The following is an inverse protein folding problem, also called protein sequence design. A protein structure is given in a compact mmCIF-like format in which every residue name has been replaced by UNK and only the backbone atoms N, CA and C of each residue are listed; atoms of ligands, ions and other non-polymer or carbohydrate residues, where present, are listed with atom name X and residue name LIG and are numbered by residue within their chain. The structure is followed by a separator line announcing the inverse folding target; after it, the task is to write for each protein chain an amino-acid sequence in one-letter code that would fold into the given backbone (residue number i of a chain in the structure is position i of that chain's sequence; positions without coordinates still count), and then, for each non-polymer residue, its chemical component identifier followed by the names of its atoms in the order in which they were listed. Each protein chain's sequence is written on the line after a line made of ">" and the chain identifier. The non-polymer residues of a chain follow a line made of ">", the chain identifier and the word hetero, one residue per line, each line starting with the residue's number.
data_IF_105798394059
#
_entry.id   IF_105798394059
#
_cell.length_a   1.000
_cell.length_b   1.000
_cell.length_c   1.000
_cell.angle_alpha   90.00
_cell.angle_beta   90.00
_cell.angle_gamma   90.00
#
_symmetry.space_group_name_H-M   'P 1'
#
loop_
_entity.id
_entity.type
_entity.pdbx_description
1 polymer ?
#
# COMPACT_ATOMS: atom_id res chain seq x y z
N UNK A 1 -8.45 4.33 -15.66
CA UNK A 1 -8.72 3.30 -14.65
C UNK A 1 -6.63 2.61 -14.75
N UNK A 2 -6.16 2.21 -13.35
CA UNK A 2 -5.05 2.45 -13.66
C UNK A 2 -4.67 0.71 -14.12
N UNK A 3 -3.49 0.88 -15.46
CA UNK A 3 -2.96 -0.15 -16.13
C UNK A 3 -2.96 -1.44 -15.22
N UNK A 4 -3.49 -2.83 -15.90
CA UNK A 4 -3.29 -4.07 -15.21
C UNK A 4 -3.74 -4.15 -14.32
N UNK A 5 -5.31 -3.51 -14.06
CA UNK A 5 -5.78 -3.79 -12.29
C UNK A 5 -6.94 -4.78 -12.63
N UNK A 6 -7.31 -5.39 -14.42
CA UNK A 6 -7.88 -5.93 -14.53
C UNK A 6 -7.35 -7.85 -14.45
N UNK A 7 -5.83 -7.38 -14.90
CA UNK A 7 -5.00 -8.58 -14.56
C UNK A 7 -4.70 -9.10 -13.23
N UNK A 8 -4.81 -8.00 -12.25
CA UNK A 8 -4.92 -8.29 -11.16
C UNK A 8 -6.06 -8.61 -10.45
N UNK A 9 -7.15 -7.95 -11.03
CA UNK A 9 -8.35 -8.83 -10.19
C UNK A 9 -8.25 -10.21 -10.55
N UNK A 10 -8.04 -10.40 -12.11
CA UNK A 10 -8.54 -12.21 -12.47
C UNK A 10 -7.29 -12.93 -11.76
N UNK A 11 -6.02 -12.53 -11.31
CA UNK A 11 -5.12 -13.70 -10.53
C UNK A 11 -5.57 -13.41 -9.23
N UNK A 12 -5.82 -12.65 -8.84
CA UNK A 12 -6.71 -12.84 -7.07
C UNK A 12 -8.03 -12.77 -7.04
N UNK A 13 -8.87 -13.57 -7.79
CA UNK A 13 -10.10 -13.80 -7.52
C UNK A 13 -10.32 -14.35 -6.67
N UNK A 14 -11.21 -14.73 -5.67
CA UNK A 14 -11.09 -15.29 -4.46
C UNK A 14 -9.94 -15.07 -3.01
N UNK A 15 -9.01 -13.99 -3.46
CA UNK A 15 -8.39 -14.07 -2.63
C UNK A 15 -8.29 -12.88 -1.64
N UNK A 16 -9.57 -11.87 -2.47
CA UNK A 16 -9.80 -10.52 -2.11
C UNK A 16 -9.80 -10.13 -0.17
N UNK A 17 -10.08 -11.47 0.45
CA UNK A 17 -9.63 -11.61 1.85
C UNK A 17 -8.56 -11.14 1.97
N UNK A 18 -7.42 -11.20 1.35
CA UNK A 18 -5.92 -11.64 2.00
C UNK A 18 -5.32 -10.22 1.30
N UNK A 19 -5.79 -9.10 0.91
CA UNK A 19 -5.08 -7.97 1.09
C UNK A 19 -6.15 -6.72 0.55
N UNK A 20 -6.05 -5.54 0.99
CA UNK A 20 -6.56 -3.82 0.50
C UNK A 20 -5.68 -3.53 -0.25
N UNK A 21 -6.51 -2.76 -1.16
CA UNK A 21 -5.86 -1.74 -2.23
C UNK A 21 -5.39 -0.47 -1.69
N UNK A 22 -4.68 -0.12 -1.72
CA UNK A 22 -4.53 1.48 -1.07
C UNK A 22 -3.84 2.83 -2.07
N UNK A 23 -3.60 3.35 -1.68
CA UNK A 23 -2.32 4.92 -2.76
C UNK A 23 -3.27 5.37 -3.64
N UNK A 24 -2.60 5.54 -4.53
CA UNK A 24 -3.24 6.31 -6.07
C UNK A 24 -4.21 5.32 -6.65
N UNK A 25 -4.12 4.07 -6.53
CA UNK A 25 -5.41 3.02 -7.28
C UNK A 25 -6.61 3.46 -6.42
N UNK A 26 -6.55 2.99 -5.14
CA UNK A 26 -8.03 3.29 -4.62
C UNK A 26 -8.56 4.38 -4.81
N UNK A 27 -7.35 5.77 -4.38
CA UNK A 27 -8.00 7.07 -4.86
C UNK A 27 -8.77 7.05 -6.26
N UNK A 28 -8.26 6.57 -7.31
CA UNK A 28 -8.94 6.33 -8.82
C UNK A 28 -10.26 5.54 -8.60
N UNK A 29 -10.32 4.58 -7.71
CA UNK A 29 -11.55 4.08 -8.14
C UNK A 29 -12.55 4.50 -7.61
N UNK A 30 -12.36 5.32 -6.22
CA UNK A 30 -13.53 5.92 -5.54
C UNK A 30 -13.47 7.44 -6.71
N UNK A 31 -12.78 7.95 -7.00
CA UNK A 31 -12.60 9.05 -7.90
C UNK A 31 -13.86 9.10 -9.15
N UNK A 32 -13.42 7.82 -10.11
CA UNK A 32 -14.37 7.75 -11.14
C UNK A 32 -15.61 7.11 -10.72
N UNK A 33 -16.06 6.17 -9.52
CA UNK A 33 -16.98 6.14 -8.83
C UNK A 33 -18.02 7.31 -8.68
N UNK A 34 -17.49 8.50 -8.39
CA UNK A 34 -17.74 9.75 -7.77
C UNK A 34 -17.66 10.96 -9.42
N UNK A 35 -17.94 10.19 -10.38
CA UNK A 35 -17.86 10.71 -11.70
C UNK A 35 -16.39 12.35 -11.45
N UNK A 36 -15.62 12.07 -11.03
CA UNK A 36 -14.45 13.46 -10.65
C UNK A 36 -13.38 12.51 -11.85
N UNK A 37 -12.71 13.64 -12.63
CA UNK A 37 -11.74 13.06 -13.58
C UNK A 37 -10.38 12.72 -12.21
N UNK A 38 -9.87 11.20 -12.84
CA UNK A 38 -9.09 10.60 -12.02
C UNK A 38 -7.26 10.87 -12.29
N UNK A 39 -6.76 11.64 -11.14
CA UNK A 39 -5.45 11.37 -11.30
C UNK A 39 -4.72 10.67 -11.69
N UNK A 40 -3.95 9.85 -12.67
CA UNK A 40 -3.68 9.12 -13.16
C UNK A 40 -2.20 8.35 -12.57
N UNK A 41 -2.19 6.90 -12.44
CA UNK A 41 -1.45 5.96 -11.32
C UNK A 41 -1.03 5.00 -12.03
N UNK A 42 0.24 4.70 -11.87
CA UNK A 42 0.69 3.88 -12.35
C UNK A 42 0.62 2.21 -11.48
N UNK A 43 0.96 2.41 -10.08
CA UNK A 43 1.32 1.69 -8.93
C UNK A 43 0.32 1.16 -8.24
N UNK A 44 -0.17 -0.13 -7.83
CA UNK A 44 -1.00 -0.43 -7.13
C UNK A 44 -0.27 -0.77 -5.73
N UNK A 45 -0.57 -0.17 -4.71
CA UNK A 45 -0.04 -0.43 -3.31
C UNK A 45 -1.27 -1.06 -2.29
N UNK A 46 -0.64 -2.05 -2.28
CA UNK A 46 -1.61 -3.46 -0.89
C UNK A 46 -1.24 -3.06 0.34
N UNK A 47 -2.00 -3.74 1.32
CA UNK A 47 -1.91 -3.69 2.74
C UNK A 47 -2.07 -5.34 2.66
N UNK A 48 -1.00 -6.13 2.87
CA UNK A 48 -1.51 -7.50 3.09
C UNK A 48 -2.20 -7.57 4.86
N UNK A 49 -3.11 -8.48 4.66
CA UNK A 49 -4.14 -8.58 5.84
C UNK A 49 -3.76 -10.12 6.17
N UNK A 50 -2.69 -9.88 7.32
CA UNK A 50 -1.32 -10.96 7.78
C UNK A 50 -2.54 -12.22 8.71
N UNK A 51 -4.11 -11.65 9.55
CA UNK A 51 -4.73 -12.29 9.20
C UNK A 51 -5.42 -13.87 8.46
N UNK A 52 -5.32 -13.29 7.76
CA UNK A 52 -6.07 -13.48 6.38
C UNK A 52 -5.12 -14.38 5.31
N UNK A 53 -3.74 -14.20 5.13
CA UNK A 53 -3.03 -15.11 4.73
C UNK A 53 -2.83 -16.12 4.82
N UNK A 54 -2.68 -16.90 3.34
CA UNK A 54 -2.54 -17.99 2.68
C UNK A 54 -1.54 -18.73 2.16
N UNK A 55 -1.19 -19.95 2.31
CA UNK A 55 0.29 -20.37 1.45
C UNK A 55 -0.18 -20.38 -0.25
N UNK A 56 -1.78 -20.62 -0.28
CA UNK A 56 -2.36 -20.36 -1.52
C UNK A 56 -1.77 -19.17 -2.25
N UNK A 57 -2.20 -17.60 -1.34
CA UNK A 57 -2.20 -16.45 -1.56
C UNK A 57 -0.62 -16.08 -2.10
N UNK A 58 0.07 -16.56 -1.47
CA UNK A 58 1.56 -16.60 -1.57
C UNK A 58 1.90 -17.46 -3.17
N UNK A 59 1.55 -18.30 -3.15
CA UNK A 59 2.24 -18.80 -4.47
C UNK A 59 1.48 -18.55 -5.40
N UNK A 60 0.07 -17.78 -5.48
CA UNK A 60 -0.53 -17.28 -6.46
C UNK A 60 0.06 -15.39 -6.61
N UNK A 61 0.86 -15.21 -5.67
CA UNK A 61 1.23 -13.35 -5.65
C UNK A 61 2.59 -14.20 -6.96
N UNK A 62 3.54 -14.58 -5.72
CA UNK A 62 4.68 -15.14 -6.78
C UNK A 62 4.29 -15.83 -8.29
N UNK A 63 3.17 -16.28 -8.75
CA UNK A 63 2.97 -16.49 -10.22
C UNK A 63 3.04 -15.14 -10.76
N UNK A 64 1.94 -14.43 -10.03
CA UNK A 64 1.89 -13.00 -10.51
C UNK A 64 3.00 -12.31 -11.04
N UNK A 65 4.52 -12.02 -10.47
CA UNK A 65 4.96 -11.54 -9.99
C UNK A 65 5.77 -11.95 -11.38
N UNK A 66 6.51 -13.68 -10.94
CA UNK A 66 6.68 -14.23 -12.28
C UNK A 66 6.36 -14.09 -13.99
N UNK A 67 4.73 -13.82 -13.96
CA UNK A 67 4.28 -13.83 -15.18
C UNK A 67 4.13 -12.21 -15.51
N UNK A 68 4.80 -11.74 -14.51
CA UNK A 68 5.30 -10.61 -15.43
C UNK A 68 6.24 -9.87 -15.29
N UNK A 69 7.28 -10.62 -15.29
CA UNK A 69 8.82 -10.24 -15.12
C UNK A 69 9.16 -9.01 -14.53
N UNK A 70 8.64 -9.12 -13.22
CA UNK A 70 8.72 -7.85 -12.53
C UNK A 70 10.65 -7.91 -11.91
N UNK A 71 11.02 -6.83 -12.22
CA UNK A 71 12.26 -7.16 -11.90
C UNK A 71 12.00 -6.39 -10.23
N UNK A 72 13.37 -6.80 -9.25
CA UNK A 72 13.49 -7.09 -7.98
C UNK A 72 14.34 -5.74 -8.11
N UNK A 73 14.32 -5.18 -6.80
CA UNK A 73 14.82 -4.15 -6.72
C UNK A 73 16.36 -4.79 -5.64
N UNK A 74 17.76 -5.08 -5.92
CA UNK A 74 18.47 -5.36 -5.00
C UNK A 74 19.50 -4.15 -4.16
N UNK A 75 19.20 -4.50 -2.36
CA UNK A 75 20.28 -3.39 -2.62
C UNK A 75 21.40 -3.89 -2.27
N UNK A 76 22.65 -3.03 -2.50
CA UNK A 76 24.20 -3.46 -2.42
C UNK A 76 23.73 -2.76 -0.39
N UNK A 77 24.25 -4.17 0.15
CA UNK A 77 24.52 -3.76 1.49
C UNK A 77 26.28 -3.25 1.81
N UNK A 78 26.68 -2.13 2.62
CA UNK A 78 27.78 -1.60 2.70
C UNK A 78 29.09 -2.93 3.34
N UNK A 79 28.44 -3.80 3.29
CA UNK A 79 29.19 -5.10 4.30
C UNK A 79 29.31 -6.30 2.72
N UNK A 80 30.19 -5.57 2.11
CA UNK A 80 30.76 -7.04 1.50
C UNK A 80 29.67 -7.50 -0.02
N UNK A 81 29.51 -7.41 -0.88
CA UNK A 81 28.89 -7.57 -2.14
C UNK A 81 27.58 -9.06 -1.66
N UNK A 82 26.65 -8.75 -0.58
CA UNK A 82 25.87 -9.00 -0.58
C UNK A 82 24.48 -8.64 -0.30
N UNK A 83 23.97 -9.09 -1.58
CA UNK A 83 22.99 -8.78 -2.11
C UNK A 83 21.55 -9.05 -1.41
N UNK A 84 20.83 -8.23 -0.70
CA UNK A 84 19.67 -8.17 -0.14
C UNK A 84 18.78 -8.39 -1.34
N UNK A 85 17.79 -8.54 -1.60
CA UNK A 85 16.50 -8.78 -2.37
C UNK A 85 15.35 -8.20 -1.37
N UNK A 86 14.66 -7.29 -1.75
CA UNK A 86 13.84 -6.46 -1.29
C UNK A 86 12.32 -6.83 -2.17
N UNK A 87 11.76 -7.94 -1.26
CA UNK A 87 10.86 -8.31 -1.69
C UNK A 87 9.24 -8.33 -1.04
N UNK A 88 9.36 -6.58 -1.13
CA UNK A 88 8.31 -5.63 -1.13
C UNK A 88 7.69 -5.07 -2.22
N UNK A 89 8.72 -4.33 -3.18
CA UNK A 89 8.55 -3.62 -3.99
C UNK A 89 8.95 -4.39 -5.49
N UNK A 90 7.96 -4.57 -6.45
CA UNK A 90 8.22 -5.21 -7.61
C UNK A 90 7.62 -3.94 -8.76
N UNK A 91 8.78 -3.77 -9.70
CA UNK A 91 8.68 -2.59 -10.30
C UNK A 91 9.24 -3.30 -11.91
N UNK A 92 8.48 -2.35 -12.53
CA UNK A 92 8.97 -2.43 -14.22
C UNK A 92 8.54 -3.57 -15.09
N UNK A 93 7.80 -4.32 -15.47
CA UNK A 93 7.61 -5.38 -15.68
C UNK A 93 8.09 -5.28 -16.92
N UNK A 94 8.80 -6.47 -17.01
CA UNK A 94 8.65 -6.65 -18.79
C UNK A 94 7.37 -6.95 -19.82
N UNK A 95 6.07 -7.28 -19.45
CA UNK A 95 5.69 -7.40 -19.67
C UNK A 95 3.91 -5.94 -19.24
N UNK A 96 4.24 -5.19 -20.19
CA UNK A 96 3.79 -3.81 -19.88
C UNK A 96 2.21 -3.55 -19.84
N UNK A 97 1.64 -5.17 -20.16
CA UNK A 97 -0.07 -4.86 -19.93
C UNK A 97 0.03 -5.01 -18.31
N UNK A 98 0.80 -5.04 -17.50
CA UNK A 98 0.48 -5.59 -15.65
C UNK A 98 1.28 -4.10 -15.05
N UNK A 99 0.64 -4.12 -13.98
CA UNK A 99 0.94 -2.35 -12.97
C UNK A 99 2.11 -2.19 -13.36
N UNK A 100 2.78 -0.90 -13.31
CA UNK A 100 4.31 -1.09 -13.33
C UNK A 100 4.60 -1.04 -12.20
N UNK A 101 4.28 -0.96 -10.70
CA UNK A 101 4.68 -1.33 -9.80
C UNK A 101 3.84 -1.93 -9.18
N UNK A 102 3.81 -3.00 -7.73
CA UNK A 102 3.19 -3.48 -6.92
C UNK A 102 3.87 -3.15 -5.28
N UNK A 103 3.05 -2.47 -4.52
CA UNK A 103 3.98 -2.51 -3.47
C UNK A 103 3.33 -3.11 -2.26
N UNK A 104 4.21 -3.76 -1.26
CA UNK A 104 3.21 -4.59 -0.29
C UNK A 104 3.66 -3.84 1.57
N UNK A 105 2.70 -3.23 2.16
CA UNK A 105 2.78 -2.99 3.37
C UNK A 105 2.01 -4.12 4.12
N UNK A 106 2.54 -3.79 5.12
CA UNK A 106 1.98 -5.05 6.64
C UNK A 106 1.88 -4.55 8.13
N UNK A 107 1.46 -4.78 8.95
CA UNK A 107 1.85 -4.89 10.03
C UNK A 107 2.94 -5.92 10.99
N UNK A 108 3.86 -5.40 11.91
CA UNK A 108 4.64 -6.05 12.49
C UNK A 108 3.48 -7.36 13.25
N UNK A 109 3.45 -8.63 13.33
CA UNK A 109 2.86 -10.14 13.38
C UNK A 109 3.96 -10.25 15.18
N UNK A 110 5.02 -9.20 15.43
CA UNK A 110 5.11 -10.02 17.43
C UNK A 110 5.95 -11.01 17.45
N UNK A 111 6.23 -11.68 16.02
CA UNK A 111 7.45 -12.92 15.73
C UNK A 111 8.79 -12.61 16.23
N UNK A 112 8.90 -11.73 15.68
CA UNK A 112 10.44 -11.15 16.11
C UNK A 112 10.64 -9.59 16.71
N UNK A 113 11.64 -9.12 17.23
CA UNK A 113 11.67 -7.96 18.26
C UNK A 113 12.34 -7.48 17.24
N UNK A 114 12.31 -5.97 16.78
CA UNK A 114 12.68 -5.45 15.08
C UNK A 114 13.38 -4.29 15.85
N UNK A 115 14.22 -4.08 15.76
CA UNK A 115 14.74 -2.49 15.71
C UNK A 115 13.55 -1.25 16.01
N UNK A 116 13.67 -0.41 16.73
CA UNK A 116 12.70 1.09 16.54
C UNK A 116 12.98 1.62 15.31
N UNK A 117 13.89 1.55 14.58
CA UNK A 117 13.96 1.86 12.88
C UNK A 117 13.62 1.06 12.02
N UNK A 118 12.86 -0.30 12.14
CA UNK A 118 12.78 -0.92 11.17
C UNK A 118 11.47 -0.86 10.34
N UNK A 119 11.81 -0.57 9.22
CA UNK A 119 10.91 0.09 8.39
C UNK A 119 10.16 -1.29 7.37
N UNK A 120 10.66 -2.45 7.67
CA UNK A 120 10.15 -3.90 6.35
C UNK A 120 9.56 -4.69 7.71
N UNK A 121 8.72 -5.66 7.57
CA UNK A 121 8.78 -6.87 8.51
C UNK A 121 8.51 -8.16 7.31
N UNK A 122 9.11 -9.04 7.59
CA UNK A 122 9.09 -10.42 6.98
C UNK A 122 7.56 -11.05 7.22
N UNK A 123 6.84 -11.40 5.83
CA UNK A 123 5.51 -12.04 5.82
C UNK A 123 5.70 -13.51 6.26
N UNK A 124 5.19 -14.08 6.75
CA UNK A 124 5.38 -15.50 7.01
C UNK A 124 5.19 -16.29 6.26
N UNK A 125 5.56 -17.21 5.51
CA UNK A 125 5.99 -18.25 4.70
C UNK A 125 5.82 -19.24 5.07
N UNK A 126 5.69 -20.30 3.53
CA UNK A 126 5.92 -22.34 4.54
C UNK A 126 7.46 -21.85 3.68
N UNK A 127 8.39 -22.93 4.05
CA UNK A 127 9.67 -23.24 4.11
C UNK A 127 10.15 -23.29 2.59
N UNK A 128 8.62 -23.64 1.89
CA UNK A 128 8.94 -24.45 0.58
C UNK A 128 8.70 -22.58 -0.19
N UNK A 129 8.17 -21.74 0.01
CA UNK A 129 7.62 -20.62 -0.66
C UNK A 129 9.14 -19.29 -0.84
N UNK A 130 8.94 -18.98 -1.54
CA UNK A 130 10.24 -17.86 -1.65
C UNK A 130 10.04 -16.67 -0.99
N UNK A 131 10.80 -16.32 0.35
CA UNK A 131 10.19 -15.34 1.51
C UNK A 131 9.60 -13.81 0.71
N UNK A 132 8.78 -13.28 1.53
CA UNK A 132 8.07 -12.20 1.21
C UNK A 132 8.00 -10.89 2.32
N UNK A 133 8.37 -10.00 1.76
CA UNK A 133 8.57 -8.85 3.01
C UNK A 133 7.32 -7.64 2.52
N UNK A 134 7.00 -6.68 3.41
CA UNK A 134 6.15 -5.80 3.37
C UNK A 134 6.57 -4.62 3.76
N UNK A 135 6.44 -3.30 3.60
CA UNK A 135 6.56 -2.34 4.08
C UNK A 135 5.94 -2.11 5.78
N UNK A 136 6.85 -1.93 6.71
CA UNK A 136 6.12 -1.74 8.12
C UNK A 136 5.53 -0.44 8.54
N UNK A 137 3.89 -0.73 8.64
CA UNK A 137 3.03 0.48 9.21
C UNK A 137 2.79 0.37 10.71
N UNK A 138 1.91 1.71 10.87
CA UNK A 138 1.68 1.35 12.23
C UNK A 138 0.26 0.90 12.54
N UNK A 139 0.14 -0.36 13.95
CA UNK A 139 -1.15 -1.28 13.98
C UNK A 139 -2.37 -0.33 13.83
N UNK A 140 -2.37 0.89 14.25
CA UNK A 140 -3.64 1.92 13.95
C UNK A 140 -4.12 1.61 13.03
N UNK A 141 -3.30 2.47 11.72
CA UNK A 141 -3.02 2.81 10.73
C UNK A 141 -3.60 1.61 9.99
N UNK A 142 -2.83 0.16 10.11
CA UNK A 142 -3.36 -1.34 9.71
C UNK A 142 -5.05 -1.60 10.15
N UNK A 143 -5.04 -1.59 11.13
CA UNK A 143 -6.20 -1.95 12.26
C UNK A 143 -7.38 -0.95 11.36
N UNK A 144 -7.26 0.43 11.16
CA UNK A 144 -8.01 1.39 10.80
C UNK A 144 -8.82 0.67 9.40
N UNK A 145 -7.67 0.92 8.29
CA UNK A 145 -7.50 0.50 7.33
C UNK A 145 -8.54 -0.67 6.83
N UNK A 146 -8.09 -1.81 7.50
CA UNK A 146 -8.86 -2.88 7.20
C UNK A 146 -10.45 -2.66 7.29
N UNK A 147 -10.35 -2.15 8.96
CA UNK A 147 -11.86 -2.01 9.35
C UNK A 147 -12.88 -1.31 8.50
N UNK A 148 -12.27 0.06 8.14
CA UNK A 148 -12.77 0.93 6.77
C UNK A 148 -12.44 0.66 5.14
N UNK A 149 -12.52 -0.86 4.68
CA UNK A 149 -12.64 -1.18 3.68
C UNK A 149 -13.41 -1.89 2.95
N UNK A 150 -13.73 -2.13 1.48
CA UNK A 150 -14.81 -2.68 1.40
C UNK A 150 -14.33 -3.78 -0.20
N UNK A 151 -15.07 -4.59 -0.41
CA UNK A 151 -14.70 -5.23 -1.46
C UNK A 151 -15.87 -4.89 -2.39
N UNK A 152 -15.33 -4.13 -3.49
CA UNK A 152 -16.47 -3.99 -4.49
C UNK A 152 -15.55 -4.46 -6.34
N UNK A 153 -16.61 -4.38 -6.91
CA UNK A 153 -15.91 -5.33 -8.39
C UNK A 153 -15.02 -5.97 -8.43
N UNK A 154 -14.98 -6.92 -7.68
CA UNK A 154 -14.00 -8.15 -7.52
C UNK A 154 -12.61 -7.38 -7.09
N UNK A 155 -12.21 -6.21 -5.86
CA UNK A 155 -11.18 -5.70 -5.62
C UNK A 155 -11.12 -5.37 -4.17
N UNK A 156 -10.71 -5.66 -3.04
CA UNK A 156 -10.98 -5.35 -2.04
C UNK A 156 -9.78 -3.80 -1.67
N UNK A 157 -10.76 -2.68 -1.66
CA UNK A 157 -10.61 -1.00 -1.70
C UNK A 157 -10.66 -0.79 -0.51
N UNK A 158 -9.35 -0.01 0.56
CA UNK A 158 -9.68 1.18 1.26
C UNK A 158 -10.69 2.24 1.27
N UNK A 159 -11.62 2.83 2.17
CA UNK A 159 -12.53 3.25 2.03
C UNK A 159 -11.52 4.49 1.85
N UNK A 160 -12.55 5.82 1.33
CA UNK A 160 -12.68 7.27 1.40
C UNK A 160 -12.12 7.70 2.67
N UNK A 161 -12.65 7.62 3.51
CA UNK A 161 -11.93 7.91 5.74
C UNK A 161 -10.78 7.66 5.85
N UNK A 162 -10.01 5.49 5.18
CA UNK A 162 -9.02 5.25 5.47
C UNK A 162 -7.99 6.11 4.75
N UNK A 163 -8.05 6.74 3.17
CA UNK A 163 -7.15 7.05 2.20
C UNK A 163 -7.09 8.39 2.75
N UNK A 164 -7.94 9.38 3.24
CA UNK A 164 -7.69 10.26 3.73
C UNK A 164 -6.79 9.86 5.34
N UNK A 165 -6.56 9.52 5.98
CA UNK A 165 -5.79 8.97 6.54
C UNK A 165 -4.52 8.78 6.76
N UNK A 166 -4.51 8.44 5.58
CA UNK A 166 -3.32 7.65 5.18
C UNK A 166 -2.34 8.72 4.65
N UNK A 167 -2.84 9.08 3.65
CA UNK A 167 -2.54 10.86 2.70
C UNK A 167 -1.85 11.71 3.70
N UNK A 168 -2.97 11.72 4.92
CA UNK A 168 -2.43 13.22 5.63
C UNK A 168 -0.91 12.21 6.44
N UNK A 169 -1.27 11.22 6.81
CA UNK A 169 0.26 10.53 7.75
C UNK A 169 1.66 10.68 6.45
N UNK A 170 1.33 10.53 4.97
CA UNK A 170 2.06 10.36 4.45
C UNK A 170 2.41 11.79 3.84
N UNK A 171 1.77 12.41 3.86
CA UNK A 171 2.20 14.32 4.15
C UNK A 171 2.89 14.52 4.94
N UNK A 172 3.00 14.18 6.24
CA UNK A 172 2.87 14.18 7.78
C UNK A 172 4.50 14.10 7.31
N UNK A 173 5.31 12.77 7.70
CA UNK A 173 6.11 12.15 7.29
C UNK A 173 7.42 12.57 6.61
N UNK A 174 6.50 12.80 5.01
CA UNK A 174 7.54 13.56 4.58
C UNK A 174 7.88 14.73 4.71
N UNK A 175 7.30 15.64 5.01
CA UNK A 175 7.69 17.14 5.53
C UNK A 175 8.05 17.36 6.51
N UNK A 176 8.20 16.24 7.58
CA UNK A 176 9.36 16.08 8.83
C UNK A 176 10.70 16.11 8.38
N UNK A 177 10.57 14.39 7.39
CA UNK A 177 11.70 14.07 6.74
C UNK A 177 12.46 15.34 6.20
N UNK A 178 11.77 16.17 5.30
CA UNK A 178 12.26 17.02 4.64
C UNK A 178 12.82 17.95 5.34
N UNK A 179 12.29 18.58 6.44
CA UNK A 179 12.21 19.76 7.34
C UNK A 179 14.18 19.28 7.96
N UNK A 180 14.17 17.83 8.64
CA UNK A 180 15.43 17.19 9.30
C UNK A 180 16.34 16.59 7.70
N UNK A 181 15.90 17.74 6.40
CA UNK A 181 17.42 17.75 5.35
C UNK A 181 16.94 16.66 4.93
N UNK A 182 16.50 14.97 4.97
CA UNK A 182 16.06 14.26 3.61
C UNK A 182 15.73 15.05 2.53
N UNK A 183 16.26 13.82 1.70
CA UNK A 183 15.99 13.81 0.45
C UNK A 183 14.62 13.82 -0.31
N UNK A 184 13.26 14.57 -0.20
CA UNK A 184 12.42 14.53 -0.24
C UNK A 184 11.70 15.65 -1.57
N UNK A 185 10.89 14.79 -2.25
CA UNK A 185 10.49 15.14 -3.72
C UNK A 185 8.96 16.41 -3.04
N UNK A 186 9.11 18.07 -3.17
CA UNK A 186 8.12 18.64 -2.88
C UNK A 186 7.00 18.64 -3.98
N UNK A 187 6.98 17.65 -5.05
CA UNK A 187 5.79 17.52 -5.98
C UNK A 187 5.01 16.08 -5.20
N UNK A 188 5.69 15.13 -4.51
CA UNK A 188 4.96 14.04 -3.75
C UNK A 188 4.09 14.42 -2.21
N UNK A 189 5.15 15.22 -1.67
CA UNK A 189 4.44 16.06 -0.65
C UNK A 189 3.24 16.92 -0.72
N UNK A 190 3.24 17.51 -2.06
CA UNK A 190 2.21 18.57 -2.68
C UNK A 190 0.72 17.82 -3.35
N UNK A 191 1.25 16.04 -3.79
CA UNK A 191 0.13 15.51 -4.40
C UNK A 191 -0.32 14.76 -3.15
N UNK A 192 0.23 14.12 -2.10
CA UNK A 192 -0.85 13.70 -1.00
C UNK A 192 -1.52 14.94 -0.27
N UNK A 193 -1.19 16.16 -0.56
CA UNK A 193 -1.99 17.20 0.33
C UNK A 193 -3.13 17.23 -0.67
N UNK A 194 -3.26 17.54 -2.29
CA UNK A 194 -4.21 17.31 -2.75
C UNK A 194 -5.18 16.27 -2.89
N UNK A 195 -4.21 14.97 -2.55
CA UNK A 195 -5.28 13.73 -2.56
C UNK A 195 -6.59 13.58 -1.58
N UNK A 196 -5.99 14.30 -0.32
CA UNK A 196 -6.42 14.83 0.79
C UNK A 196 -8.34 15.57 0.36
N UNK A 197 -7.80 16.58 -0.11
CA UNK A 197 -8.84 17.59 -0.60
C UNK A 197 -9.65 16.80 -1.51
N UNK A 198 -9.52 16.43 -2.58
CA UNK A 198 -9.89 15.45 -3.76
C UNK A 198 -10.75 14.18 -2.95
N UNK A 199 -10.39 13.48 -1.75
CA UNK A 199 -11.26 12.44 -1.18
C UNK A 199 -12.10 13.21 -0.31
N UNK A 200 -11.71 14.35 0.66
CA UNK A 200 -12.85 14.97 1.75
C UNK A 200 -13.86 15.87 0.55
N UNK A 201 -13.89 15.89 -0.65
CA UNK A 201 -15.08 16.55 -1.67
C UNK A 201 -15.83 15.47 -1.64
N UNK A 202 -15.17 14.18 -1.66
CA UNK A 202 -16.69 12.84 -2.11
C UNK A 202 -16.90 12.59 -0.53
N UNK A 203 -16.84 12.71 0.61
CA UNK A 203 -17.98 12.78 1.90
C UNK A 203 -18.72 13.70 2.09
N UNK A 204 -19.99 13.45 2.56
CA UNK A 204 -21.24 14.15 2.90
C UNK A 204 -20.62 14.52 3.90
N UNK A 205 -21.51 16.05 4.21
CA UNK A 205 -21.48 16.79 5.17
C UNK A 205 -22.59 16.62 6.62
N UNK A 206 -23.13 15.15 6.35
CA UNK A 206 -23.21 14.32 7.92
C UNK A 206 -22.31 13.02 8.02
N UNK A 207 -21.54 12.69 7.12
CA UNK A 207 -20.43 11.90 6.97
C UNK A 207 -19.36 11.69 8.64
N UNK A 208 -19.92 10.95 9.57
CA UNK A 208 -18.85 10.72 10.97
C UNK A 208 -18.48 9.50 11.21
N UNK A 209 -16.88 9.97 11.52
CA UNK A 209 -15.88 9.02 11.57
C UNK A 209 -15.47 8.86 13.34
N UNK A 210 -15.29 7.27 13.73
CA UNK A 210 -14.86 7.92 14.84
C UNK A 210 -12.92 7.22 14.99
N UNK A 211 -12.15 7.82 14.85
CA UNK A 211 -10.89 7.91 14.92
C UNK A 211 -10.27 7.39 16.15
N UNK A 212 -9.17 6.27 16.05
CA UNK A 212 -8.35 6.31 17.16
C UNK A 212 -7.46 7.23 17.03
N UNK A 213 -7.26 7.93 18.40
CA UNK A 213 -6.58 9.06 18.94
C UNK A 213 -5.58 9.40 17.97
N UNK A 214 -4.38 8.30 17.89
CA UNK A 214 -2.96 8.84 17.10
C UNK A 214 -3.59 8.93 15.34
N UNK A 215 -4.68 8.58 14.87
CA UNK A 215 -4.68 9.15 13.45
C UNK A 215 -5.82 10.62 13.60
N UNK A 216 -6.57 10.58 14.72
CA UNK A 216 -7.54 11.95 15.07
C UNK A 216 -6.23 13.04 15.02
N UNK A 217 -5.01 12.99 15.66
CA UNK A 217 -3.66 13.74 16.15
C UNK A 217 -2.90 14.58 14.82
N UNK A 218 -2.87 13.11 13.77
CA UNK A 218 -2.65 13.74 12.38
C UNK A 218 -3.12 14.03 11.83
N UNK A 219 -4.65 13.72 11.62
CA UNK A 219 -5.43 14.70 10.75
C UNK A 219 -5.33 15.89 11.55
N UNK A 220 -5.43 16.14 13.01
CA UNK A 220 -5.00 17.87 13.23
C UNK A 220 -3.68 18.99 12.79
N UNK A 221 -2.95 17.87 12.45
CA UNK A 221 -1.74 18.26 12.20
C UNK A 221 -1.75 18.90 11.21
N UNK A 222 -2.54 18.10 10.01
CA UNK A 222 -2.66 17.77 8.62
C UNK A 222 -2.74 19.57 8.56
#
# INVERSE_FOLDING_TARGET
>A
MVRGIDIFKDFFKGFENSYVIIGGTACEIHEENYAQTPRATKDIDIILIVEALSNEFVGRFWEFVKSADYMQRDKATNEGMQYRHEYYRFMKPSDTTYPYQVELFSRNLGLLNFPEDAHITPIPTSEELSSLSAILMDDNYYNFTIAHSTIEDGVHIANIESLICLKCKAFIDMTLRKEKGEQEDSKHISKHKKDVFRLASMLAPADKFVLPDSLKDDIEKF
#
